data_IF_334461566655
#
_entry.id   IF_334461566655
#
_cell.length_a   1.000
_cell.length_b   1.000
_cell.length_c   1.000
_cell.angle_alpha   90.00
_cell.angle_beta   90.00
_cell.angle_gamma   90.00
#
_symmetry.space_group_name_H-M   'P 1'
#
loop_
_entity.id
_entity.type
_entity.pdbx_description
1 polymer ?
#
# COMPACT_ATOMS: atom_id res chain seq x y z
N UNK A 1 15.64 9.80 6.83
CA UNK A 1 14.95 8.95 6.47
C UNK A 1 13.43 9.98 6.20
N UNK A 2 13.44 11.12 6.33
CA UNK A 2 12.21 11.90 5.40
C UNK A 2 12.97 13.20 4.91
N UNK A 3 13.94 13.37 3.76
CA UNK A 3 14.61 13.70 3.46
C UNK A 3 13.60 14.94 1.73
N UNK A 4 12.63 13.77 1.59
CA UNK A 4 11.78 14.33 0.65
C UNK A 4 9.94 14.32 1.16
N UNK A 5 9.45 15.42 1.23
CA UNK A 5 8.32 15.00 1.96
C UNK A 5 7.36 14.35 0.86
N UNK A 6 7.47 14.81 0.02
CA UNK A 6 6.83 14.20 -1.41
C UNK A 6 6.88 12.62 -1.22
N UNK A 7 8.12 12.20 -1.31
CA UNK A 7 8.15 10.56 -1.42
C UNK A 7 7.12 9.76 -0.11
N UNK A 8 7.05 10.80 0.45
CA UNK A 8 6.44 9.95 2.03
C UNK A 8 4.51 10.17 1.85
N UNK A 9 4.47 12.10 1.70
CA UNK A 9 3.23 11.87 1.36
C UNK A 9 2.31 11.78 0.04
N UNK A 10 2.99 11.79 -0.97
CA UNK A 10 2.48 11.49 -2.53
C UNK A 10 1.44 9.88 -2.14
N UNK A 11 2.53 8.88 -2.05
CA UNK A 11 2.06 7.50 -1.91
C UNK A 11 0.58 7.20 -1.11
N UNK A 12 0.58 8.02 0.10
CA UNK A 12 -0.22 7.82 0.91
C UNK A 12 -1.56 8.60 0.46
N UNK A 13 -1.64 9.50 -0.08
CA UNK A 13 -2.48 10.08 -0.76
C UNK A 13 -2.96 9.41 -1.98
N UNK A 14 -1.99 8.45 -2.54
CA UNK A 14 -2.70 7.37 -3.87
C UNK A 14 -3.32 6.50 -3.31
N UNK A 15 -2.87 6.13 -1.67
CA UNK A 15 -3.48 4.89 -1.41
C UNK A 15 -5.25 5.04 -1.02
N UNK A 16 -5.48 6.47 -0.86
CA UNK A 16 -7.05 6.69 -0.65
C UNK A 16 -7.91 6.70 -1.43
N UNK A 17 -7.29 6.84 -2.89
CA UNK A 17 -7.95 7.24 -3.99
C UNK A 17 -8.23 5.73 -4.91
N UNK A 18 -6.55 5.05 -4.73
CA UNK A 18 -6.73 3.64 -5.62
C UNK A 18 -7.48 3.08 -5.04
N UNK A 19 -7.45 2.58 -3.59
CA UNK A 19 -8.15 1.84 -2.75
C UNK A 19 -10.03 2.23 -3.39
N UNK A 20 -10.05 3.37 -2.61
CA UNK A 20 -11.66 3.84 -3.55
C UNK A 20 -11.91 3.46 -4.90
N UNK A 21 -11.31 4.01 -6.05
CA UNK A 21 -11.88 3.25 -7.44
C UNK A 21 -11.64 1.65 -7.38
N UNK A 22 -10.37 0.79 -6.78
CA UNK A 22 -10.35 -0.65 -6.59
C UNK A 22 -11.80 -0.60 -6.16
N UNK A 23 -12.14 -0.63 -5.16
CA UNK A 23 -13.38 -1.06 -4.48
C UNK A 23 -14.62 -0.73 -5.04
N UNK A 24 -14.95 0.02 -5.97
CA UNK A 24 -15.72 0.67 -6.79
C UNK A 24 -15.90 -0.21 -7.98
N UNK A 25 -14.77 -0.19 -8.40
CA UNK A 25 -14.71 -1.04 -9.61
C UNK A 25 -14.92 -2.88 -9.39
N UNK A 26 -14.51 -3.27 -8.21
CA UNK A 26 -14.24 -4.62 -8.40
C UNK A 26 -15.92 -4.74 -7.31
N UNK A 27 -16.57 -3.87 -6.50
CA UNK A 27 -18.12 -3.75 -5.88
C UNK A 27 -18.80 -4.38 -7.31
N UNK A 28 -18.33 -3.41 -8.40
CA UNK A 28 -19.26 -4.36 -9.73
C UNK A 28 -19.40 -5.45 -9.75
N UNK A 29 -18.59 -6.91 -9.78
CA UNK A 29 -18.30 -8.29 -10.16
C UNK A 29 -18.77 -8.92 -9.10
N UNK A 30 -17.71 -8.24 -7.68
CA UNK A 30 -17.92 -9.24 -6.23
C UNK A 30 -18.96 -8.57 -5.92
N UNK A 31 -19.60 -8.44 -4.68
CA UNK A 31 -20.72 -8.04 -4.05
C UNK A 31 -20.32 -8.75 -2.02
N UNK A 32 -19.54 -9.50 -2.47
CA UNK A 32 -19.31 -9.82 -1.10
C UNK A 32 -17.50 -9.38 -0.47
N UNK A 33 -17.29 -9.68 0.81
CA UNK A 33 -16.14 -9.80 1.69
C UNK A 33 -14.97 -9.31 1.01
N UNK A 34 -15.28 -10.23 -0.27
CA UNK A 34 -13.94 -10.58 -0.95
C UNK A 34 -13.71 -9.48 -1.82
N UNK A 35 -14.45 -8.55 -2.01
CA UNK A 35 -14.06 -6.98 -2.80
C UNK A 35 -13.00 -6.25 -1.54
N UNK A 36 -13.57 -6.31 -0.19
CA UNK A 36 -12.73 -5.25 0.70
C UNK A 36 -11.30 -6.27 0.52
N UNK A 37 -11.14 -7.46 0.30
CA UNK A 37 -9.99 -8.31 0.69
C UNK A 37 -9.10 -7.31 -0.71
N UNK A 38 -9.80 -7.73 -2.12
CA UNK A 38 -8.82 -7.36 -3.10
C UNK A 38 -8.84 -5.58 -2.92
N UNK A 39 -9.38 -5.02 -2.79
CA UNK A 39 -9.54 -3.14 -2.46
C UNK A 39 -8.26 -3.13 -1.65
N UNK A 40 -7.87 -3.82 -0.17
CA UNK A 40 -6.94 -4.13 0.78
C UNK A 40 -5.67 -4.36 -0.09
N UNK A 41 -5.35 -5.57 -0.63
CA UNK A 41 -4.69 -5.86 -1.20
C UNK A 41 -3.76 -5.36 -2.45
N UNK A 42 -4.51 -4.47 -3.20
CA UNK A 42 -3.79 -3.45 -4.21
C UNK A 42 -3.80 -1.89 -3.38
N UNK A 43 -4.59 -1.46 -2.15
CA UNK A 43 -3.89 -0.55 -1.49
C UNK A 43 -2.50 -0.89 -0.72
N UNK A 44 -2.37 -1.64 -0.32
CA UNK A 44 -0.88 -2.22 0.19
C UNK A 44 -0.14 -2.29 -1.03
N UNK A 45 -0.49 -2.49 -2.08
CA UNK A 45 0.66 -3.06 -3.02
C UNK A 45 0.91 -1.87 -3.60
N UNK A 46 0.02 -0.42 -3.18
CA UNK A 46 0.30 0.96 -3.95
C UNK A 46 1.37 1.96 -2.64
N UNK A 47 0.83 1.29 -1.60
CA UNK A 47 2.10 1.93 -0.59
C UNK A 47 3.39 1.25 -0.55
N UNK A 48 3.79 0.16 -0.81
CA UNK A 48 4.87 -0.69 -0.62
C UNK A 48 5.58 -0.32 -1.71
N UNK A 49 5.09 -0.50 -3.44
CA UNK A 49 5.49 -0.04 -4.53
C UNK A 49 5.37 1.20 -4.48
N UNK A 50 4.49 1.79 -4.30
CA UNK A 50 4.76 3.58 -4.54
C UNK A 50 5.67 4.26 -3.92
N UNK A 51 5.79 4.13 -2.35
CA UNK A 51 7.04 4.47 -1.49
C UNK A 51 8.47 4.17 -2.43
N UNK A 52 8.37 2.77 -2.90
CA UNK A 52 9.81 2.44 -2.80
C UNK A 52 10.61 2.76 -4.67
N UNK A 53 9.25 2.88 -5.44
CA UNK A 53 9.41 3.26 -6.63
C UNK A 53 9.68 4.66 -6.33
N UNK A 54 9.07 5.65 -5.46
CA UNK A 54 9.30 7.13 -5.39
C UNK A 54 10.94 7.24 -4.59
N UNK A 55 11.17 6.12 -3.68
CA UNK A 55 12.60 6.02 -3.50
C UNK A 55 13.49 6.08 -4.02
N UNK A 56 13.10 5.32 -4.98
CA UNK A 56 14.32 4.79 -6.40
C UNK A 56 14.46 6.20 -7.31
N UNK A 57 13.31 6.78 -7.59
CA UNK A 57 13.49 7.95 -8.54
C UNK A 57 14.35 9.28 -7.58
N UNK A 58 14.22 9.49 -6.54
CA UNK A 58 14.11 10.80 -6.52
C UNK A 58 15.84 10.43 -5.33
N UNK A 59 16.27 9.55 -4.44
CA UNK A 59 16.91 9.03 -3.52
C UNK A 59 18.19 8.06 -3.74
N UNK A 60 17.86 7.40 -5.22
CA UNK A 60 19.06 6.62 -6.35
C UNK A 60 20.35 6.64 -5.90
N UNK A 61 20.89 8.35 -5.98
CA UNK A 61 22.18 8.94 -5.59
C UNK A 61 22.69 8.47 -4.39
N UNK A 62 21.79 9.19 -3.29
CA UNK A 62 21.78 9.35 -1.48
C UNK A 62 22.17 7.51 -1.27
N UNK A 63 21.19 6.85 -1.66
CA UNK A 63 21.36 5.58 -1.33
C UNK A 63 22.42 4.50 -1.84
N UNK A 64 23.12 4.81 -3.20
CA UNK A 64 24.30 4.48 -3.72
C UNK A 64 25.73 5.07 -2.86
N UNK A 65 25.14 6.41 -1.86
CA UNK A 65 26.64 7.00 -1.76
C UNK A 65 26.70 6.40 0.17
N UNK A 66 25.33 6.03 0.20
CA UNK A 66 25.27 5.50 2.06
C UNK A 66 25.74 4.30 1.97
N UNK A 67 25.12 3.58 1.03
CA UNK A 67 24.47 1.69 0.98
C UNK A 67 26.30 1.20 0.37
N UNK A 68 26.89 1.71 -0.79
CA UNK A 68 27.91 1.66 -1.57
C UNK A 68 27.08 0.21 -2.97
N UNK A 69 25.79 0.23 -2.54
CA UNK A 69 25.03 -1.23 -3.06
C UNK A 69 24.37 -0.93 -4.42
N UNK A 70 23.73 -1.54 -4.88
CA UNK A 70 23.11 -1.09 -6.36
C UNK A 70 21.77 -0.88 -5.55
N UNK A 71 21.21 0.80 -5.08
CA UNK A 71 20.02 0.99 -4.88
C UNK A 71 18.72 0.01 -5.29
N UNK A 72 18.76 -0.29 -6.60
CA UNK A 72 17.36 -1.26 -6.81
C UNK A 72 17.18 -2.34 -6.42
N UNK A 73 18.38 -3.13 -6.15
CA UNK A 73 18.40 -4.43 -5.54
C UNK A 73 18.14 -4.23 -3.54
N UNK A 74 18.87 -3.41 -3.95
CA UNK A 74 18.62 -3.00 -1.95
C UNK A 74 17.16 -2.93 -1.84
N UNK A 75 16.18 -1.76 -2.96
CA UNK A 75 14.69 -1.57 -2.64
C UNK A 75 13.97 -2.69 -2.53
N UNK A 76 14.70 -3.36 -3.99
CA UNK A 76 13.93 -4.51 -4.07
C UNK A 76 13.69 -5.78 -2.65
N UNK A 77 15.00 -5.81 -2.10
CA UNK A 77 14.95 -6.83 -1.07
C UNK A 77 13.91 -6.20 -0.03
N UNK A 78 13.50 -5.28 0.05
CA UNK A 78 12.63 -4.17 1.21
C UNK A 78 11.33 -4.09 0.56
N UNK A 79 11.05 -4.32 -0.54
CA UNK A 79 9.66 -4.52 -1.25
C UNK A 79 9.14 -6.08 -0.75
N UNK A 80 10.27 -6.79 -1.35
CA UNK A 80 9.61 -8.29 -0.82
C UNK A 80 9.52 -8.52 1.19
N UNK A 81 10.40 -8.26 1.66
CA UNK A 81 10.45 -8.45 3.14
C UNK A 81 9.35 -7.76 3.90
N UNK A 82 9.09 -6.85 3.40
CA UNK A 82 7.56 -5.62 4.12
C UNK A 82 6.40 -6.15 3.16
N UNK A 83 6.70 -6.36 1.85
CA UNK A 83 5.26 -6.43 1.09
C UNK A 83 4.36 -7.51 1.39
N UNK A 84 5.03 -8.49 1.32
CA UNK A 84 4.78 -9.72 2.00
C UNK A 84 3.91 -10.19 3.11
N UNK A 85 4.53 -9.62 4.39
CA UNK A 85 3.89 -9.47 5.93
C UNK A 85 2.62 -8.23 5.60
N UNK A 86 2.80 -7.68 4.87
CA UNK A 86 1.80 -6.07 4.83
C UNK A 86 0.37 -6.54 4.13
N UNK A 87 0.47 -7.45 3.11
CA UNK A 87 -0.65 -8.31 2.50
C UNK A 87 -1.25 -8.92 3.39
N UNK A 88 -0.76 -9.95 3.80
CA UNK A 88 -1.06 -11.28 4.87
C UNK A 88 -1.73 -10.18 5.97
N UNK A 89 -1.59 -9.53 6.44
CA UNK A 89 -1.55 -8.53 7.62
C UNK A 89 -3.35 -7.46 7.09
N UNK A 90 -2.96 -7.45 6.35
CA UNK A 90 -4.33 -6.40 5.46
C UNK A 90 -5.16 -7.35 5.17
N UNK A 91 -5.17 -8.66 4.45
CA UNK A 91 -6.07 -8.86 3.74
C UNK A 91 -6.74 -9.86 4.88
N UNK A 92 -6.55 -9.90 6.11
CA UNK A 92 -7.28 -10.48 7.32
C UNK A 92 -7.96 -9.57 8.03
N UNK A 93 -7.00 -7.87 8.39
CA UNK A 93 -7.22 -7.25 9.62
C UNK A 93 -8.24 -6.09 8.70
N UNK A 94 -8.42 -5.87 7.20
CA UNK A 94 -9.14 -5.07 6.91
C UNK A 94 -11.08 -5.30 6.69
N UNK A 95 -11.23 -6.73 6.05
CA UNK A 95 -12.49 -7.58 6.18
C UNK A 95 -13.33 -7.16 6.81
N UNK A 96 -12.81 -7.60 8.74
CA UNK A 96 -12.84 -8.01 9.82
C UNK A 96 -13.17 -6.38 10.36
N UNK A 97 -12.71 -4.88 10.13
CA UNK A 97 -12.94 -3.77 10.34
C UNK A 97 -13.83 -3.18 9.44
N UNK A 98 -14.04 -3.72 7.93
CA UNK A 98 -14.98 -3.63 7.17
C UNK A 98 -16.59 -3.88 7.49
N UNK A 99 -16.82 -5.11 8.32
CA UNK A 99 -17.43 -5.74 9.18
C UNK A 99 -18.28 -5.19 10.30
N UNK A 100 -17.29 -4.53 11.26
CA UNK A 100 -17.53 -3.75 12.53
C UNK A 100 -17.80 -2.79 11.85
N UNK A 101 -17.12 -1.76 11.08
CA UNK A 101 -17.98 -0.49 10.31
C UNK A 101 -19.04 -0.49 10.17
N UNK A 102 -19.18 -1.31 9.27
CA UNK A 102 -20.93 -1.92 8.38
C UNK A 102 -21.72 -1.85 9.40
N UNK A 103 -21.59 -2.19 10.65
CA UNK A 103 -22.57 -3.01 11.81
C UNK A 103 -22.79 -1.59 13.01
N UNK A 104 -21.82 -0.68 12.85
CA UNK A 104 -21.81 0.67 13.69
C UNK A 104 -22.62 1.43 12.81
N UNK A 105 -22.52 1.90 11.13
CA UNK A 105 -23.15 2.73 10.51
C UNK A 105 -24.57 2.26 10.31
N UNK A 106 -25.05 1.44 10.56
CA UNK A 106 -26.48 0.73 10.22
C UNK A 106 -27.14 1.07 11.51
N UNK A 107 -26.12 1.45 12.89
CA UNK A 107 -26.82 1.68 14.04
C UNK A 107 -27.44 2.93 14.34
N UNK A 108 -26.48 4.03 13.26
CA UNK A 108 -27.00 5.42 13.44
C UNK A 108 -27.89 5.71 12.37
#
# INVERSE_FOLDING_TARGET
>A
MFINPFVSVLPRALIGLGTYYTFNFVKKYIKNVFNVIIASIIGTMINTFGVLSMAYIFCSSQLYEVLKINPAKFLFTIAISNGIPEIIVCSILVPMIYKSLQKILKTI
#
